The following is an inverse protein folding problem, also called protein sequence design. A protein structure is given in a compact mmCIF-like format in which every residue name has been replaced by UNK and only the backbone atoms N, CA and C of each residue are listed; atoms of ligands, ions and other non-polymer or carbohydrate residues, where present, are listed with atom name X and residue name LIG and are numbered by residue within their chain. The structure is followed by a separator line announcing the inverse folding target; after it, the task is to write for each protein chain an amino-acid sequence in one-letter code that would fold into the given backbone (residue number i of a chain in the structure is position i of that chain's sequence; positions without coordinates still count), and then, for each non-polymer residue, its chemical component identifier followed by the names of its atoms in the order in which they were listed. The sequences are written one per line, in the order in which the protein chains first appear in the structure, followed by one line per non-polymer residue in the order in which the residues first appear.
data_IF_891740630319
#
_entry.id   IF_891740630319
#
_cell.length_a   1.000
_cell.length_b   1.000
_cell.length_c   1.000
_cell.angle_alpha   90.00
_cell.angle_beta   90.00
_cell.angle_gamma   90.00
#
_symmetry.space_group_name_H-M   'P 1'
#
loop_
_entity.id
_entity.type
_entity.pdbx_description
1 polymer ?
#
# COMPACT_ATOMS: atom_id res chain seq x y z
N UNK A 1 3.71 -2.98 -21.17
CA UNK A 1 2.51 -2.31 -20.13
C UNK A 1 2.08 -2.98 -19.13
N UNK A 2 1.38 -2.50 -17.98
CA UNK A 2 1.25 -3.23 -16.74
C UNK A 2 -0.46 -3.45 -17.31
N UNK A 3 -0.91 -4.99 -16.96
CA UNK A 3 -2.23 -5.19 -17.46
C UNK A 3 -3.27 -5.47 -16.21
N UNK A 4 -2.85 -5.29 -15.07
CA UNK A 4 -3.15 -5.37 -13.63
C UNK A 4 -2.71 -5.18 -12.59
N UNK A 5 -2.80 -4.70 -11.39
CA UNK A 5 -2.41 -4.68 -10.42
C UNK A 5 -2.79 -4.90 -9.03
N UNK A 6 -2.41 -5.68 -8.03
CA UNK A 6 -2.52 -6.25 -6.82
C UNK A 6 -1.64 -5.52 -5.64
N UNK A 7 -2.59 -4.65 -4.74
CA UNK A 7 -1.79 -4.33 -3.46
C UNK A 7 -2.39 -5.23 -2.75
N UNK A 8 -0.95 -5.26 -1.70
CA UNK A 8 -1.52 -6.09 -0.44
C UNK A 8 -0.82 -5.04 0.62
N UNK A 9 -1.25 -5.30 1.60
CA UNK A 9 -1.55 -3.74 2.93
C UNK A 9 -0.86 -2.72 2.07
N UNK A 10 -1.70 -2.17 0.88
CA UNK A 10 -0.80 -1.12 0.18
C UNK A 10 -0.69 0.41 1.36
N UNK A 11 0.33 1.07 1.18
CA UNK A 11 1.01 2.12 1.83
C UNK A 11 1.48 3.43 1.44
N UNK A 12 1.21 4.32 0.28
CA UNK A 12 0.82 4.95 -0.32
C UNK A 12 0.98 6.22 1.29
N UNK A 13 2.26 7.40 0.64
CA UNK A 13 2.46 8.24 1.59
C UNK A 13 2.96 8.22 3.00
N UNK A 14 3.15 6.72 3.36
CA UNK A 14 3.25 5.93 4.65
C UNK A 14 4.59 6.80 5.19
N UNK A 15 5.29 7.17 4.60
CA UNK A 15 6.64 7.98 4.88
C UNK A 15 6.16 9.59 5.46
N UNK A 16 5.50 9.92 4.86
CA UNK A 16 5.13 11.27 5.80
C UNK A 16 4.08 11.01 6.77
N UNK A 17 3.30 10.10 6.56
CA UNK A 17 2.79 9.50 8.37
C UNK A 17 3.54 9.17 9.66
N UNK A 18 4.36 9.06 9.18
CA UNK A 18 5.78 8.70 9.57
C UNK A 18 6.63 9.89 10.10
N UNK A 19 6.43 10.35 9.53
CA UNK A 19 7.03 12.04 10.02
C UNK A 19 5.75 12.68 10.63
N UNK A 20 4.70 12.42 10.79
CA UNK A 20 3.53 13.40 11.56
C UNK A 20 3.56 12.65 12.86
N UNK A 21 4.00 11.49 12.78
CA UNK A 21 4.13 10.71 13.91
C UNK A 21 5.37 10.67 14.93
N UNK A 22 6.42 11.16 14.11
CA UNK A 22 7.48 11.72 15.42
C UNK A 22 7.70 12.55 16.62
N UNK A 23 7.64 12.01 17.84
CA UNK A 23 8.27 12.97 18.73
C UNK A 23 9.07 14.03 18.41
N UNK A 24 9.64 14.97 19.14
CA UNK A 24 10.23 16.01 19.54
C UNK A 24 11.70 15.34 19.48
N UNK A 25 12.11 14.52 20.20
CA UNK A 25 13.56 13.99 19.92
C UNK A 25 13.95 13.38 18.76
N UNK A 26 13.02 12.85 18.42
CA UNK A 26 13.17 11.90 16.77
C UNK A 26 13.45 13.06 15.50
N UNK A 27 12.49 14.16 15.95
CA UNK A 27 13.03 15.63 14.94
C UNK A 27 14.14 15.73 15.16
N UNK A 28 14.43 16.22 16.11
CA UNK A 28 16.22 16.64 17.20
C UNK A 28 16.84 15.96 16.22
N UNK A 29 16.87 14.55 16.22
CA UNK A 29 17.66 13.46 15.71
C UNK A 29 17.94 13.68 13.80
N UNK A 30 16.76 14.08 13.38
CA UNK A 30 16.44 14.17 12.44
C UNK A 30 17.01 15.47 11.73
N UNK A 31 17.18 16.25 12.47
CA UNK A 31 17.66 17.91 11.77
C UNK A 31 19.92 17.49 12.16
N UNK A 32 19.61 16.92 13.56
CA UNK A 32 21.34 17.49 13.86
C UNK A 32 22.12 16.14 13.52
N UNK A 33 21.83 14.61 13.32
CA UNK A 33 22.35 13.50 12.99
C UNK A 33 21.80 12.89 11.22
N UNK A 34 20.82 13.87 10.87
CA UNK A 34 20.63 13.30 9.96
C UNK A 34 19.32 12.51 9.50
N UNK A 35 19.34 11.46 10.79
CA UNK A 35 18.19 10.27 11.25
C UNK A 35 17.80 10.30 12.38
N UNK A 36 17.12 9.79 12.44
CA UNK A 36 16.13 8.93 14.26
C UNK A 36 15.76 7.80 14.15
N UNK A 37 15.88 6.64 14.90
CA UNK A 37 15.16 5.50 15.11
C UNK A 37 13.76 5.27 15.54
N UNK A 38 13.24 4.50 14.74
CA UNK A 38 11.69 3.94 14.63
C UNK A 38 11.38 2.83 15.49
N UNK A 39 10.63 2.38 16.59
CA UNK A 39 11.05 0.83 17.11
C UNK A 39 10.13 -0.14 15.89
N UNK A 40 10.62 -1.30 15.89
CA UNK A 40 9.68 -2.26 14.80
C UNK A 40 8.82 -3.23 15.74
N UNK A 41 7.90 -3.17 15.13
CA UNK A 41 6.99 -4.23 15.94
C UNK A 41 7.25 -5.80 15.34
N UNK A 42 8.41 -5.87 14.81
CA UNK A 42 8.83 -6.95 13.88
C UNK A 42 10.24 -7.99 14.09
N UNK A 43 11.05 -7.02 14.58
CA UNK A 43 12.20 -6.76 15.03
C UNK A 43 12.70 -5.96 16.56
N UNK A 44 13.75 -6.59 17.36
CA UNK A 44 14.09 -5.86 18.43
C UNK A 44 15.01 -4.89 18.25
N UNK A 45 15.48 -4.84 16.77
CA UNK A 45 16.09 -3.59 16.55
C UNK A 45 15.14 -2.67 15.74
N UNK A 46 15.30 -1.37 16.06
CA UNK A 46 14.96 0.17 15.87
C UNK A 46 14.77 0.41 14.21
N UNK A 47 14.17 0.41 13.75
CA UNK A 47 14.51 0.90 12.07
C UNK A 47 15.63 2.43 12.03
N UNK A 48 16.07 2.42 11.03
CA UNK A 48 16.52 3.96 10.76
C UNK A 48 15.78 4.77 9.84
N UNK A 49 15.57 5.94 9.86
CA UNK A 49 14.32 6.67 9.13
C UNK A 49 15.66 7.71 9.07
N UNK A 50 15.64 7.95 7.93
CA UNK A 50 16.92 9.05 6.96
C UNK A 50 15.85 10.22 7.16
N UNK A 51 16.49 11.84 6.72
CA UNK A 51 16.06 12.65 6.45
C UNK A 51 15.36 12.82 5.06
N UNK A 52 16.59 12.10 3.96
CA UNK A 52 16.66 11.97 2.83
C UNK A 52 15.39 11.47 2.26
N UNK A 53 15.15 10.19 3.49
CA UNK A 53 14.12 9.31 3.05
C UNK A 53 12.46 10.10 3.66
N UNK A 54 12.44 11.42 4.72
CA UNK A 54 11.47 11.67 4.69
C UNK A 54 10.97 12.47 3.32
N UNK A 55 11.73 13.44 3.30
CA UNK A 55 11.78 14.37 2.31
C UNK A 55 11.64 13.72 1.09
N UNK A 56 12.23 12.96 0.61
CA UNK A 56 11.40 11.90 -0.85
C UNK A 56 10.26 11.34 -0.84
N UNK A 57 9.62 11.06 0.25
CA UNK A 57 8.50 10.39 1.38
C UNK A 57 7.35 11.99 0.45
N UNK A 58 8.01 13.11 0.82
CA UNK A 58 6.89 14.28 0.88
C UNK A 58 7.31 14.64 -0.24
N UNK A 59 7.70 14.73 -1.39
CA UNK A 59 7.71 15.11 -2.84
C UNK A 59 7.11 14.06 -3.74
N UNK A 60 6.86 12.65 -2.99
CA UNK A 60 6.48 11.65 -3.94
C UNK A 60 4.98 11.40 -3.25
N UNK A 61 4.89 12.37 -2.84
CA UNK A 61 3.14 12.16 -2.30
C UNK A 61 1.71 11.98 -3.65
N UNK A 62 1.43 10.68 -3.20
CA UNK A 62 0.00 10.45 -4.30
C UNK A 62 -1.40 10.76 -4.00
N UNK A 63 -1.57 10.43 -2.45
CA UNK A 63 -2.87 10.49 -2.03
C UNK A 63 -3.73 11.85 -2.25
N UNK A 64 -3.15 13.29 -2.91
CA UNK A 64 -3.51 14.11 -3.31
C UNK A 64 -4.02 14.73 -4.30
N UNK A 65 -4.16 13.98 -4.86
CA UNK A 65 -4.68 14.02 -6.50
C UNK A 65 -5.24 12.67 -7.18
N UNK A 66 -5.89 12.84 -8.29
CA UNK A 66 -6.36 11.54 -8.56
C UNK A 66 -5.41 10.90 -9.57
N UNK A 67 -5.49 9.54 -9.07
CA UNK A 67 -4.55 9.00 -9.94
C UNK A 67 -4.81 7.57 -11.11
N UNK A 68 -4.42 8.03 -11.84
CA UNK A 68 -4.65 7.73 -13.75
C UNK A 68 -3.49 6.46 -13.65
N UNK A 69 -4.49 5.42 -12.61
CA UNK A 69 -4.21 4.11 -13.35
C UNK A 69 -4.97 3.43 -14.42
N UNK A 70 -3.91 3.15 -15.40
CA UNK A 70 -4.79 2.91 -16.24
C UNK A 70 -5.42 1.01 -16.82
N UNK A 71 -5.44 0.29 -15.63
CA UNK A 71 -5.70 -0.88 -15.32
C UNK A 71 -6.27 -1.34 -14.52
N UNK A 72 -7.13 -2.51 -14.22
CA UNK A 72 -7.94 -2.83 -13.15
C UNK A 72 -7.00 -2.94 -11.63
N UNK A 73 -7.96 -2.92 -10.67
CA UNK A 73 -6.47 -2.90 -9.13
C UNK A 73 -7.47 -3.68 -8.60
N UNK A 74 -6.77 -4.45 -7.53
CA UNK A 74 -7.40 -5.25 -6.10
C UNK A 74 -6.51 -4.85 -5.60
N UNK A 75 -7.31 -4.13 -4.19
CA UNK A 75 -6.14 -3.69 -2.60
C UNK A 75 -7.22 -5.25 -1.76
N UNK A 76 -5.84 -5.58 -1.40
CA UNK A 76 -6.21 -6.72 -0.46
C UNK A 76 -5.67 -6.26 1.08
N UNK A 77 -6.26 -5.65 2.18
CA UNK A 77 -5.84 -4.82 3.56
C UNK A 77 -6.70 -5.76 4.67
N UNK A 78 -5.53 -6.17 5.50
CA UNK A 78 -6.19 -6.92 6.91
C UNK A 78 -6.58 -5.73 7.85
N UNK A 79 -7.59 -6.18 8.45
CA UNK A 79 -8.38 -4.99 9.62
C UNK A 79 -7.34 -4.47 10.81
N UNK A 80 -6.64 -5.76 11.47
CA UNK A 80 -5.79 -6.16 12.41
C UNK A 80 -4.41 -5.38 12.22
N UNK A 81 -4.43 -4.64 10.94
CA UNK A 81 -3.12 -4.10 10.15
C UNK A 81 -2.94 -3.04 11.69
N UNK A 82 -1.58 -2.80 12.06
CA UNK A 82 -1.02 -1.71 12.66
C UNK A 82 0.22 -0.74 12.53
N UNK A 83 0.38 -1.31 11.15
CA UNK A 83 1.55 -0.19 10.53
C UNK A 83 0.65 0.61 9.97
N UNK A 84 -0.60 -0.34 8.96
CA UNK A 84 -1.45 1.04 8.04
C UNK A 84 -2.53 0.44 8.22
N UNK A 85 -3.53 1.94 8.44
CA UNK A 85 -4.55 1.70 8.64
C UNK A 85 -5.64 1.29 7.55
N UNK A 86 -6.42 0.12 7.61
CA UNK A 86 -7.42 0.02 6.68
C UNK A 86 -7.75 0.19 5.88
N UNK A 87 -8.21 1.69 6.46
CA UNK A 87 -9.22 2.86 5.69
C UNK A 87 -7.79 3.14 4.54
N UNK A 88 -6.80 3.11 4.73
CA UNK A 88 -5.85 3.97 3.44
C UNK A 88 -6.09 2.83 2.07
N UNK A 89 -6.65 1.80 2.18
CA UNK A 89 -6.52 1.19 0.65
C UNK A 89 -8.44 1.48 0.64
N UNK A 90 -9.31 2.33 1.29
CA UNK A 90 -10.22 2.97 1.05
C UNK A 90 -10.01 4.10 -0.29
N UNK A 91 -9.03 4.98 0.71
CA UNK A 91 -8.19 6.08 0.11
C UNK A 91 -7.88 6.33 -0.91
N UNK A 92 -7.34 5.33 -0.78
CA UNK A 92 -6.26 4.53 -2.46
C UNK A 92 -7.39 4.69 -3.85
N UNK A 93 -8.24 3.23 -3.32
CA UNK A 93 -9.59 3.33 -4.44
C UNK A 93 -10.57 4.33 -4.59
N UNK A 94 -10.66 5.45 -3.79
CA UNK A 94 -11.46 7.12 -4.09
C UNK A 94 -10.69 7.66 -5.10
N UNK A 95 -9.01 7.64 -5.08
CA UNK A 95 -8.30 8.36 -5.82
C UNK A 95 -7.74 7.75 -6.96
N UNK A 96 -7.81 6.39 -6.88
CA UNK A 96 -7.44 6.29 -8.44
C UNK A 96 -8.66 6.26 -9.40
N UNK A 97 -8.68 6.51 -10.60
CA UNK A 97 -9.55 6.92 -11.43
C UNK A 97 -10.17 5.78 -12.31
N UNK A 98 -9.39 4.55 -12.17
CA UNK A 98 -10.04 3.39 -12.75
C UNK A 98 -11.32 3.03 -12.24
N UNK A 99 -12.26 2.46 -13.15
CA UNK A 99 -13.54 2.47 -13.20
C UNK A 99 -13.58 0.76 -12.12
N UNK A 100 -12.27 -0.48 -12.35
CA UNK A 100 -12.77 -1.16 -11.75
C UNK A 100 -11.29 -1.28 -10.77
N UNK A 101 -11.88 -1.11 -9.71
CA UNK A 101 -11.03 -1.14 -8.35
C UNK A 101 -11.63 -1.96 -7.39
N UNK A 102 -11.01 -2.94 -6.60
CA UNK A 102 -11.99 -3.61 -5.47
C UNK A 102 -11.05 -3.63 -4.27
N UNK A 103 -11.58 -3.17 -2.93
CA UNK A 103 -10.78 -3.58 -1.61
C UNK A 103 -11.72 -4.47 -1.09
N UNK A 104 -10.78 -5.89 -0.84
CA UNK A 104 -10.72 -6.62 0.05
C UNK A 104 -10.57 -6.06 1.68
N UNK A 105 -10.97 -6.53 2.75
CA UNK A 105 -10.89 -6.23 4.06
C UNK A 105 -11.17 -7.69 4.67
N UNK A 106 -9.74 -7.92 5.09
CA UNK A 106 -9.71 -9.24 6.14
C UNK A 106 -9.71 -8.87 7.54
N UNK A 107 -10.72 -9.26 8.08
CA UNK A 107 -11.32 -9.15 9.32
C UNK A 107 -10.18 -9.40 10.56
N UNK A 108 -9.52 -11.05 9.77
CA UNK A 108 -8.59 -10.75 11.24
C UNK A 108 -6.99 -10.87 10.47
N UNK A 109 -7.04 -10.28 9.63
CA UNK A 109 -5.56 -10.04 8.43
C UNK A 109 -4.82 -9.09 9.03
N UNK A 110 -3.45 -9.08 9.50
CA UNK A 110 -2.28 -8.45 10.06
C UNK A 110 -2.11 -7.08 8.89
N UNK A 111 -0.69 -7.06 8.85
CA UNK A 111 -0.06 -6.01 7.97
C UNK A 111 0.50 -7.10 6.79
N UNK A 112 0.83 -8.30 7.63
CA UNK A 112 1.70 -9.25 6.52
C UNK A 112 0.86 -9.96 5.59
N UNK A 113 -0.46 -10.26 6.05
CA UNK A 113 -1.10 -11.03 5.26
C UNK A 113 -0.51 -12.30 4.71
N UNK A 114 0.54 -12.97 5.55
CA UNK A 114 0.82 -14.42 4.79
C UNK A 114 0.77 -15.58 5.68
N UNK A 115 -0.56 -15.53 6.50
CA UNK A 115 -1.06 -17.11 6.91
C UNK A 115 -1.58 -17.66 5.61
N UNK A 116 -1.39 -18.89 6.04
CA UNK A 116 -2.07 -20.15 4.69
C UNK A 116 -2.57 -19.49 3.77
N UNK A 117 -4.16 -19.11 5.14
CA UNK A 117 -5.05 -18.58 3.88
C UNK A 117 -4.98 -16.92 3.56
N UNK A 118 -4.28 -16.32 3.57
CA UNK A 118 -4.36 -15.15 3.11
C UNK A 118 -3.37 -15.18 2.20
N UNK A 119 -2.55 -15.89 2.03
CA UNK A 119 -1.94 -16.26 0.80
C UNK A 119 -2.48 -16.95 -0.23
N UNK A 120 -3.53 -18.09 0.27
CA UNK A 120 -4.17 -19.12 -0.52
C UNK A 120 -5.64 -17.65 -1.21
N UNK A 121 -5.72 -16.16 -0.40
CA UNK A 121 -6.31 -15.28 -1.11
C UNK A 121 -5.54 -14.32 -2.07
N UNK A 122 -4.35 -14.10 -1.54
CA UNK A 122 -3.89 -13.47 -3.09
C UNK A 122 -3.74 -14.17 -4.20
N UNK A 123 -3.22 -15.49 -3.94
CA UNK A 123 -3.15 -16.03 -4.79
C UNK A 123 -4.53 -16.32 -6.03
N UNK A 124 -5.70 -16.32 -5.26
CA UNK A 124 -6.77 -16.26 -6.33
C UNK A 124 -7.38 -15.18 -6.78
N UNK A 125 -6.86 -14.17 -6.03
CA UNK A 125 -6.80 -12.26 -6.19
C UNK A 125 -6.44 -12.61 -7.81
N UNK A 126 -5.01 -13.06 -7.53
CA UNK A 126 -4.43 -12.68 -8.78
C UNK A 126 -4.44 -13.53 -10.24
N UNK A 127 -5.19 -15.12 -9.66
CA UNK A 127 -5.61 -15.86 -10.99
C UNK A 127 -6.84 -15.31 -11.55
N UNK A 128 -7.95 -14.87 -10.37
CA UNK A 128 -8.71 -14.25 -11.00
C UNK A 128 -9.05 -13.29 -11.59
N UNK A 129 -7.94 -12.18 -11.90
CA UNK A 129 -7.19 -10.88 -12.42
C UNK A 129 -7.11 -11.32 -13.83
N UNK A 130 -6.07 -11.95 -13.67
CA UNK A 130 -5.26 -12.78 -15.01
C UNK A 130 -6.72 -13.21 -16.07
N UNK A 131 -7.26 -14.30 -15.36
CA UNK A 131 -8.88 -14.99 -16.37
C UNK A 131 -9.58 -13.41 -16.63
N UNK A 132 -9.49 -12.59 -16.03
CA UNK A 132 -10.59 -11.58 -16.66
C UNK A 132 -9.75 -10.48 -17.12
N UNK A 133 -8.78 -10.26 -17.02
CA UNK A 133 -8.00 -9.02 -18.30
C UNK A 133 -7.92 -10.21 -19.63
N UNK A 134 -7.07 -11.51 -19.96
CA UNK A 134 -7.49 -12.36 -20.62
C UNK A 134 -9.21 -12.30 -20.99
N UNK A 135 -10.09 -12.63 -20.34
CA UNK A 135 -11.29 -12.54 -21.13
C UNK A 135 -11.87 -11.53 -22.11
N UNK A 136 -11.36 -10.34 -21.72
CA UNK A 136 -11.83 -8.33 -21.76
C UNK A 136 -11.00 -8.34 -23.31
N UNK A 137 -9.45 -9.07 -23.31
CA UNK A 137 -8.78 -8.54 -24.99
C UNK A 137 -9.45 -9.71 -25.70
N UNK A 138 -9.89 -11.09 -25.58
CA UNK A 138 -10.05 -11.45 -26.70
C UNK A 138 -11.55 -11.34 -26.94
N UNK A 139 -12.54 -10.82 -25.81
CA UNK A 139 -13.86 -9.91 -26.67
C UNK A 139 -14.04 -8.93 -27.37
N UNK A 140 -12.66 -8.14 -27.03
CA UNK A 140 -12.10 -6.86 -27.78
C UNK A 140 -11.84 -7.37 -29.09
N UNK A 141 -10.88 -8.32 -29.36
CA UNK A 141 -10.71 -8.79 -30.66
C UNK A 141 -11.41 -9.30 -31.56
N UNK A 142 -12.46 -9.77 -30.93
CA UNK A 142 -13.76 -10.21 -31.50
C UNK A 142 -15.08 -9.32 -32.53
N UNK A 143 -14.44 -8.16 -32.24
CA UNK A 143 -15.19 -6.86 -32.76
C UNK A 143 -14.80 -5.94 -33.20
#
# INVERSE_FOLDING_TARGET
RVAGMVGVAASPDLVVRWWEGLDDAQRDDLETKGSCRRSSLYSEEPYVVTKTLIEDGCRNKVLQQPLPVACPVRLLHGMQDLDVPWQVSLELAERITHKDVEVHLIKGGDHRLSRPEDLARLVTTVERLCAYITSRECSKAAG
#
